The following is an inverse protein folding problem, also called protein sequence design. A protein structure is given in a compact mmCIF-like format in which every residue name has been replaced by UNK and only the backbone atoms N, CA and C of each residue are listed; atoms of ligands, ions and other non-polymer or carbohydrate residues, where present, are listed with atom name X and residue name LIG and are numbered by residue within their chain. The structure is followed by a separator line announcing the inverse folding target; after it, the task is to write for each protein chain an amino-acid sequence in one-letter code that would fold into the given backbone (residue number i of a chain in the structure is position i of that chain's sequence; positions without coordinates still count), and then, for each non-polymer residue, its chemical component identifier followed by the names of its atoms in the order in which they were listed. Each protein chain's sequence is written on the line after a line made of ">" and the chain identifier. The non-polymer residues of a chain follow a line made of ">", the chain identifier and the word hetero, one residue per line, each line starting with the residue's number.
data_IF_508003652208
#
_entry.id   IF_508003652208
#
_cell.length_a   1.000
_cell.length_b   1.000
_cell.length_c   1.000
_cell.angle_alpha   90.00
_cell.angle_beta   90.00
_cell.angle_gamma   90.00
#
_symmetry.space_group_name_H-M   'P 1'
#
loop_
_entity.id
_entity.type
_entity.pdbx_description
1 polymer ?
#
# COMPACT_ATOMS: atom_id res chain seq x y z
N UNK A 1 -47.78 -4.61 6.03
CA UNK A 1 -46.77 -4.32 5.64
C UNK A 1 -46.00 -5.68 4.65
N UNK A 2 -46.36 -5.21 3.08
CA UNK A 2 -45.76 -5.86 2.19
C UNK A 2 -43.96 -5.61 1.89
N UNK A 3 -43.34 -6.92 2.04
CA UNK A 3 -41.79 -6.52 1.66
C UNK A 3 -41.92 -6.58 -0.18
N UNK A 4 -41.34 -5.68 -0.49
CA UNK A 4 -41.17 -5.14 -2.04
C UNK A 4 -39.87 -6.32 -2.16
N UNK A 5 -39.19 -7.31 -2.71
CA UNK A 5 -38.05 -7.93 -2.91
C UNK A 5 -36.86 -6.89 -3.54
N UNK A 6 -35.91 -6.33 -3.60
CA UNK A 6 -35.24 -5.62 -4.31
C UNK A 6 -34.74 -6.37 -5.27
N UNK A 7 -34.45 -5.64 -6.44
CA UNK A 7 -33.89 -6.55 -7.49
C UNK A 7 -32.38 -6.23 -7.15
N UNK A 8 -32.21 -7.56 -8.20
CA UNK A 8 -30.80 -7.94 -8.10
C UNK A 8 -30.24 -7.04 -8.73
N UNK A 9 -28.78 -6.09 -7.99
CA UNK A 9 -27.99 -5.43 -8.99
C UNK A 9 -27.10 -6.01 -9.83
N UNK A 10 -27.57 -6.15 -11.08
CA UNK A 10 -26.87 -6.50 -11.92
C UNK A 10 -25.22 -6.06 -12.32
N UNK A 11 -24.62 -4.86 -11.68
CA UNK A 11 -23.29 -4.58 -11.86
C UNK A 11 -22.48 -5.57 -12.05
N UNK A 12 -22.64 -6.55 -13.03
CA UNK A 12 -21.18 -7.15 -13.53
C UNK A 12 -20.70 -6.21 -14.78
N UNK A 13 -19.25 -5.39 -13.65
CA UNK A 13 -18.54 -4.52 -14.51
C UNK A 13 -17.95 -5.87 -14.90
N UNK A 14 -17.58 -5.99 -16.88
CA UNK A 14 -17.34 -6.99 -17.31
C UNK A 14 -15.35 -7.22 -17.25
N UNK A 15 -14.93 -8.00 -15.84
CA UNK A 15 -13.55 -7.44 -16.12
C UNK A 15 -13.22 -7.42 -17.43
N UNK A 16 -12.04 -6.26 -17.75
CA UNK A 16 -11.53 -6.02 -18.99
C UNK A 16 -9.59 -6.08 -18.07
N UNK A 17 -8.97 -7.52 -18.79
CA UNK A 17 -7.81 -7.72 -18.11
C UNK A 17 -6.76 -6.18 -18.40
N UNK A 18 -6.96 -5.45 -19.84
CA UNK A 18 -6.72 -4.56 -20.21
C UNK A 18 -6.27 -3.47 -19.76
N UNK A 19 -6.81 -3.34 -18.72
CA UNK A 19 -6.74 -2.06 -17.64
C UNK A 19 -6.01 -2.33 -16.35
N UNK A 20 -5.75 -3.31 -16.15
CA UNK A 20 -5.20 -3.81 -15.43
C UNK A 20 -3.80 -3.83 -15.10
N UNK A 21 -2.68 -3.70 -14.71
CA UNK A 21 -1.12 -3.99 -14.47
C UNK A 21 -1.13 -4.64 -13.80
N UNK A 22 -0.11 -6.09 -13.73
CA UNK A 22 -0.35 -7.37 -13.13
C UNK A 22 1.14 -7.27 -12.53
N UNK A 23 0.71 -8.31 -11.29
CA UNK A 23 2.29 -8.98 -10.96
C UNK A 23 2.21 -10.33 -10.78
N UNK A 24 3.24 -10.84 -10.37
CA UNK A 24 2.88 -12.63 -10.50
C UNK A 24 2.82 -12.68 -9.12
N UNK A 25 1.43 -13.99 -8.75
CA UNK A 25 1.76 -14.54 -7.37
C UNK A 25 3.24 -15.35 -6.95
N UNK A 26 3.37 -15.37 -6.05
CA UNK A 26 4.41 -15.92 -5.73
C UNK A 26 4.46 -17.28 -4.58
N UNK A 27 4.36 -18.44 -4.08
CA UNK A 27 4.38 -19.17 -3.28
C UNK A 27 5.32 -19.03 -1.94
N UNK A 28 5.14 -19.02 -0.74
CA UNK A 28 5.55 -19.24 0.30
C UNK A 28 5.43 -19.78 1.17
N UNK A 29 6.47 -20.99 2.20
CA UNK A 29 5.99 -22.00 3.03
C UNK A 29 5.31 -21.24 4.28
N UNK A 30 5.33 -20.27 4.53
CA UNK A 30 4.69 -19.50 5.35
C UNK A 30 3.08 -19.91 5.65
N UNK A 31 2.36 -19.47 4.75
CA UNK A 31 1.00 -20.11 4.88
C UNK A 31 0.85 -20.18 3.24
N UNK A 32 0.14 -20.85 2.93
CA UNK A 32 -0.09 -21.46 1.48
C UNK A 32 -1.66 -20.95 1.52
N UNK A 33 -2.48 -20.70 2.31
CA UNK A 33 -3.69 -20.20 1.78
C UNK A 33 -3.74 -18.35 1.48
N UNK A 34 -2.64 -18.01 1.98
CA UNK A 34 -1.98 -16.46 1.78
C UNK A 34 -1.58 -15.95 0.02
N UNK A 35 -2.27 -15.03 -0.27
CA UNK A 35 -1.52 -14.09 -1.58
C UNK A 35 -0.43 -13.79 -1.18
N UNK A 36 0.81 -14.34 -1.70
CA UNK A 36 1.96 -13.24 -2.11
C UNK A 36 2.26 -12.57 -2.94
N UNK A 37 2.88 -11.61 -3.14
CA UNK A 37 3.62 -10.96 -4.15
C UNK A 37 4.97 -10.64 -3.67
N UNK A 38 5.80 -10.12 -5.24
CA UNK A 38 6.97 -9.67 -4.54
C UNK A 38 7.30 -7.86 -4.76
N UNK A 39 7.05 -7.57 -3.60
CA UNK A 39 7.65 -5.56 -3.77
C UNK A 39 9.30 -6.06 -4.39
N UNK A 40 9.44 -5.03 -5.69
CA UNK A 40 10.89 -5.28 -6.15
C UNK A 40 11.40 -3.78 -6.16
N UNK A 41 10.94 -2.37 -5.76
CA UNK A 41 11.32 -1.57 -5.12
C UNK A 41 10.13 -0.12 -4.96
N UNK A 42 11.13 0.89 -4.16
CA UNK A 42 9.83 2.15 -3.42
C UNK A 42 10.67 3.50 -4.18
N UNK A 43 9.94 4.29 -4.20
CA UNK A 43 10.25 5.86 -4.41
C UNK A 43 9.74 6.53 -4.32
N UNK A 44 10.51 7.78 -3.57
CA UNK A 44 9.88 8.88 -3.11
C UNK A 44 10.14 10.38 -3.94
N UNK A 45 9.40 10.82 -4.47
CA UNK A 45 9.65 12.03 -5.02
C UNK A 45 10.35 11.77 -6.17
N UNK A 46 10.07 10.45 -7.48
CA UNK A 46 10.57 10.20 -8.25
C UNK A 46 12.17 8.94 -8.11
N UNK A 47 12.50 9.37 -6.74
CA UNK A 47 13.89 8.81 -6.42
C UNK A 47 14.10 7.33 -5.71
N UNK A 48 14.35 6.42 -6.21
CA UNK A 48 14.65 5.31 -5.37
C UNK A 48 14.89 5.27 -3.97
N UNK A 49 14.54 4.44 -3.19
CA UNK A 49 14.81 4.77 -1.60
C UNK A 49 17.05 3.66 -2.24
N UNK A 50 17.22 4.39 -0.61
CA UNK A 50 19.15 3.90 -0.73
C UNK A 50 19.05 3.00 -0.15
N UNK A 51 18.63 1.58 -0.30
CA UNK A 51 18.41 0.10 -0.12
C UNK A 51 18.78 -0.91 -1.02
N UNK A 52 19.35 -2.10 -0.91
CA UNK A 52 19.82 -2.82 -1.78
C UNK A 52 18.39 -3.33 -2.79
N UNK A 53 18.54 -3.60 -3.89
CA UNK A 53 17.09 -4.43 -3.95
C UNK A 53 16.95 -5.89 -3.30
N UNK A 54 18.29 -6.51 -2.95
CA UNK A 54 17.78 -7.71 -2.09
C UNK A 54 16.90 -6.90 -0.55
N UNK A 55 16.85 -6.05 -0.18
CA UNK A 55 16.14 -5.54 1.10
C UNK A 55 14.53 -5.72 1.07
N UNK A 56 14.30 -5.63 -0.33
CA UNK A 56 12.56 -5.63 -0.54
C UNK A 56 12.16 -7.15 -0.32
N UNK A 57 12.95 -7.99 -0.55
CA UNK A 57 12.33 -9.28 -0.81
C UNK A 57 13.27 -10.52 0.98
N UNK A 58 13.77 -9.47 1.71
CA UNK A 58 14.02 -10.03 3.32
C UNK A 58 13.29 -10.86 3.74
N UNK A 59 11.74 -10.46 3.44
CA UNK A 59 10.55 -11.22 3.81
C UNK A 59 9.86 -11.90 2.95
N UNK A 60 8.78 -12.53 2.88
CA UNK A 60 7.91 -12.98 2.26
C UNK A 60 6.53 -12.03 2.32
N UNK A 61 6.20 -11.35 1.28
CA UNK A 61 5.17 -10.26 1.40
C UNK A 61 3.67 -10.32 0.94
N UNK A 62 2.89 -10.36 1.57
CA UNK A 62 1.31 -10.78 1.71
C UNK A 62 0.56 -9.60 0.88
N UNK A 63 -0.50 -9.77 0.58
CA UNK A 63 -1.40 -8.70 0.10
C UNK A 63 -2.32 -9.40 0.91
N UNK A 64 -3.15 -7.86 1.94
CA UNK A 64 -3.73 -8.05 2.76
C UNK A 64 -4.70 -7.27 3.11
N UNK A 65 -5.81 -6.21 2.80
CA UNK A 65 -6.97 -5.93 3.17
C UNK A 65 -7.75 -6.12 4.42
N UNK A 66 -7.04 -7.24 5.41
CA UNK A 66 -7.65 -7.28 6.66
C UNK A 66 -6.34 -6.50 7.60
N UNK A 67 -5.10 -5.79 6.71
CA UNK A 67 -4.38 -5.28 7.53
C UNK A 67 -4.60 -3.79 7.25
N UNK A 68 -4.77 -2.85 8.27
CA UNK A 68 -4.94 -1.69 7.93
C UNK A 68 -3.59 -0.77 6.95
N UNK A 69 -2.45 -1.06 8.04
CA UNK A 69 -1.63 0.15 7.27
C UNK A 69 -0.47 -1.26 6.63
N UNK A 70 0.35 -0.72 5.67
CA UNK A 70 1.48 -1.55 5.01
C UNK A 70 2.62 -1.83 6.27
N UNK A 71 2.86 -3.04 5.78
CA UNK A 71 4.06 -3.75 6.77
C UNK A 71 5.43 -3.94 6.21
N UNK A 72 6.56 -3.23 6.38
CA UNK A 72 7.35 -3.69 5.56
C UNK A 72 9.27 -4.06 5.82
N UNK A 73 9.96 -4.45 5.48
CA UNK A 73 11.36 -4.66 6.45
C UNK A 73 11.88 -3.89 6.67
N UNK A 74 12.41 -3.82 8.00
CA UNK A 74 13.27 -2.68 8.74
C UNK A 74 13.60 -2.04 8.45
N UNK A 75 14.62 -2.47 7.27
CA UNK A 75 15.23 -1.96 6.53
C UNK A 75 15.11 -0.52 5.16
N UNK A 76 14.00 -1.28 4.71
CA UNK A 76 13.23 -0.71 3.63
C UNK A 76 12.35 0.61 4.45
N UNK A 77 11.33 0.36 5.72
CA UNK A 77 10.49 1.02 6.59
C UNK A 77 11.65 2.39 6.85
N UNK A 78 12.70 2.09 7.58
CA UNK A 78 13.13 2.96 7.88
C UNK A 78 13.67 3.81 6.87
N UNK A 79 14.17 3.30 5.11
CA UNK A 79 14.89 4.30 4.14
C UNK A 79 13.60 5.04 3.80
N UNK A 80 12.31 4.58 3.75
CA UNK A 80 10.97 4.93 3.14
C UNK A 80 10.65 6.48 4.50
N UNK A 81 10.59 6.16 5.18
CA UNK A 81 10.30 6.96 6.48
C UNK A 81 11.33 8.44 6.73
N UNK A 82 13.03 7.47 6.38
CA UNK A 82 13.85 8.81 6.27
C UNK A 82 13.71 9.40 4.87
N UNK A 83 13.13 8.80 4.07
CA UNK A 83 12.95 9.86 2.79
C UNK A 83 11.87 10.71 2.54
N UNK A 84 10.47 9.88 3.36
CA UNK A 84 9.65 11.26 3.29
C UNK A 84 9.41 11.68 3.87
N UNK A 85 10.04 11.80 5.34
CA UNK A 85 10.18 13.11 5.77
C UNK A 85 11.67 14.36 5.40
N UNK A 86 12.55 13.69 4.93
CA UNK A 86 13.20 14.55 4.17
C UNK A 86 12.29 15.51 2.94
N UNK A 87 11.52 14.51 2.66
CA UNK A 87 11.06 15.54 1.07
C UNK A 87 9.57 16.16 1.88
N UNK A 88 9.24 16.20 2.83
CA UNK A 88 8.54 16.98 4.02
C UNK A 88 9.26 17.93 5.01
N UNK A 89 10.54 18.49 4.67
CA UNK A 89 11.23 19.42 4.80
C UNK A 89 10.88 20.98 6.06
N UNK A 90 9.48 20.72 5.36
CA UNK A 90 9.09 21.83 5.84
C UNK A 90 7.61 21.53 7.27
N UNK A 91 7.55 20.55 6.97
CA UNK A 91 6.07 20.07 7.51
C UNK A 91 6.67 19.85 9.21
N UNK A 92 6.20 20.85 10.37
CA UNK A 92 6.44 20.33 11.92
C UNK A 92 6.04 18.80 11.95
N UNK A 93 7.22 18.50 12.84
CA UNK A 93 7.26 16.73 13.28
C UNK A 93 6.12 17.10 14.32
N UNK A 94 4.98 15.49 14.69
CA UNK A 94 4.40 15.32 15.73
C UNK A 94 4.82 14.53 16.32
N UNK A 95 4.62 13.97 17.55
CA UNK A 95 5.13 12.76 18.26
C UNK A 95 4.81 11.56 17.63
N UNK A 96 5.30 10.48 17.73
CA UNK A 96 4.92 9.04 17.45
C UNK A 96 3.48 8.90 17.87
N UNK A 97 2.61 8.02 17.18
CA UNK A 97 1.31 7.72 17.76
C UNK A 97 1.46 5.71 17.59
N UNK A 98 1.32 5.22 18.51
CA UNK A 98 1.11 3.75 18.80
C UNK A 98 2.62 3.34 18.16
N UNK A 99 2.71 2.73 17.22
CA UNK A 99 3.42 2.03 16.10
C UNK A 99 3.79 2.78 15.13
N UNK A 100 3.19 3.76 14.84
CA UNK A 100 3.34 4.92 13.61
C UNK A 100 4.64 5.80 14.28
N UNK A 101 5.44 5.93 13.68
CA UNK A 101 6.81 6.79 14.20
C UNK A 101 7.39 8.10 13.42
N UNK A 102 6.52 8.44 12.51
CA UNK A 102 6.76 9.34 11.27
C UNK A 102 5.45 10.27 10.94
N UNK A 103 5.18 11.31 11.95
CA UNK A 103 4.28 11.88 12.04
C UNK A 103 4.53 13.17 11.77
N UNK A 104 3.32 13.78 11.43
CA UNK A 104 3.56 15.23 10.92
C UNK A 104 2.17 15.81 11.66
N UNK A 105 2.42 17.69 12.20
CA UNK A 105 0.94 18.06 12.53
C UNK A 105 0.18 18.35 10.96
N UNK A 106 -1.14 18.44 10.90
CA UNK A 106 -1.93 18.89 10.44
C UNK A 106 -2.59 17.54 9.56
N UNK A 107 -3.68 17.41 8.84
CA UNK A 107 -4.36 16.11 8.35
C UNK A 107 -3.66 16.22 6.96
N UNK A 108 -3.99 15.21 6.41
CA UNK A 108 -3.35 14.72 5.31
C UNK A 108 -3.51 15.13 3.91
N UNK A 109 -4.94 15.82 3.88
CA UNK A 109 -5.65 16.59 3.18
C UNK A 109 -4.95 18.11 2.92
N UNK A 110 -4.27 18.63 4.19
CA UNK A 110 -3.61 19.82 3.60
C UNK A 110 -2.23 19.99 3.52
N UNK A 111 -1.39 18.86 3.55
CA UNK A 111 -0.35 19.10 3.71
C UNK A 111 0.04 18.69 2.31
N UNK A 112 1.20 19.08 1.81
CA UNK A 112 1.49 18.77 0.46
C UNK A 112 2.81 17.37 0.82
N UNK A 113 2.55 16.52 0.09
CA UNK A 113 2.78 15.42 0.36
C UNK A 113 3.60 14.63 -0.95
N UNK A 114 4.79 14.18 -0.68
CA UNK A 114 5.82 13.85 -1.58
C UNK A 114 4.94 12.19 -2.71
N UNK A 115 4.84 12.53 -3.60
CA UNK A 115 5.04 11.21 -4.79
C UNK A 115 5.54 9.68 -4.28
N UNK A 116 4.69 9.32 -4.16
CA UNK A 116 5.16 7.84 -3.12
C UNK A 116 4.82 6.70 -4.05
N UNK A 117 5.89 5.48 -4.86
CA UNK A 117 5.86 4.53 -5.49
C UNK A 117 6.12 3.06 -5.21
N UNK A 118 5.08 2.16 -5.28
CA UNK A 118 5.49 0.68 -4.75
C UNK A 118 5.56 0.20 -6.37
N UNK A 119 6.91 -0.48 -6.45
CA UNK A 119 7.01 -1.14 -7.35
C UNK A 119 7.18 -2.91 -7.04
N UNK A 120 6.32 -3.73 -8.02
CA UNK A 120 6.34 -4.83 -8.06
C UNK A 120 7.00 -5.41 -8.96
N UNK A 121 7.17 -7.01 -9.10
CA UNK A 121 7.58 -8.24 -9.93
C UNK A 121 6.32 -8.27 -11.29
N UNK A 122 7.25 -8.25 -12.03
CA UNK A 122 6.46 -8.12 -13.39
C UNK A 122 5.72 -7.14 -14.03
N UNK A 123 6.16 -5.92 -12.79
CA UNK A 123 5.85 -4.26 -13.66
C UNK A 123 4.59 -3.85 -12.97
N UNK A 124 4.08 -4.27 -12.37
CA UNK A 124 3.07 -3.20 -11.82
C UNK A 124 3.51 -2.69 -10.99
N UNK A 125 2.52 -0.99 -10.62
CA UNK A 125 3.17 0.20 -9.17
C UNK A 125 1.72 0.04 -9.30
N UNK A 126 1.90 0.85 -7.46
CA UNK A 126 1.17 1.14 -6.88
C UNK A 126 1.62 3.18 -7.10
N UNK A 127 1.12 3.88 -7.26
CA UNK A 127 1.33 5.36 -7.09
C UNK A 127 0.38 5.98 -6.01
N UNK A 128 1.04 5.81 -4.66
CA UNK A 128 0.35 6.51 -3.53
C UNK A 128 -0.02 8.10 -3.71
N UNK A 129 -1.29 8.23 -3.08
CA UNK A 129 -1.52 9.54 -3.23
C UNK A 129 -1.82 9.68 -1.57
N UNK A 130 -2.14 11.14 -1.58
CA UNK A 130 -1.44 11.59 0.00
C UNK A 130 -2.64 10.35 1.05
N UNK A 131 -3.70 10.17 0.37
CA UNK A 131 -4.44 9.01 1.68
C UNK A 131 -4.31 7.59 1.49
N UNK A 132 -2.89 7.38 0.28
CA UNK A 132 -2.56 6.01 0.67
C UNK A 132 -1.55 6.12 1.62
N UNK A 133 -0.50 7.22 1.61
CA UNK A 133 0.61 7.76 1.85
C UNK A 133 0.72 7.66 3.63
N UNK A 134 -0.43 8.74 4.14
CA UNK A 134 -0.73 9.08 5.46
C UNK A 134 -2.02 8.50 5.83
N UNK A 135 -1.74 8.41 7.04
CA UNK A 135 -3.45 8.30 8.02
C UNK A 135 -3.42 9.42 9.18
N UNK A 136 -4.75 10.05 9.26
CA UNK A 136 -4.54 11.04 10.23
C UNK A 136 -5.18 10.09 11.57
N UNK A 137 -4.84 10.43 12.38
CA UNK A 137 -4.64 9.64 13.71
C UNK A 137 -5.23 10.46 15.08
N UNK A 138 -5.22 12.02 14.62
CA UNK A 138 -6.54 12.22 15.42
C UNK A 138 -6.48 14.02 14.57
N UNK A 139 -7.55 15.08 14.86
CA UNK A 139 -7.42 15.99 14.39
C UNK A 139 -6.64 17.33 14.02
N UNK A 140 -5.21 16.28 14.56
CA UNK A 140 -4.52 17.58 14.63
C UNK A 140 -2.57 16.97 13.77
N UNK A 141 -3.27 15.56 13.93
CA UNK A 141 -1.62 14.63 13.41
C UNK A 141 -2.20 13.63 12.26
N UNK A 142 -1.31 13.88 11.46
CA UNK A 142 -0.93 12.34 10.56
C UNK A 142 0.20 12.28 10.48
N UNK A 143 0.13 10.78 10.33
CA UNK A 143 0.97 9.73 10.19
C UNK A 143 1.43 8.92 8.95
N UNK A 144 2.56 8.79 8.90
CA UNK A 144 3.01 8.00 7.48
C UNK A 144 2.35 6.27 7.71
N UNK A 145 1.65 6.20 6.60
CA UNK A 145 0.80 5.17 6.66
C UNK A 145 1.46 3.57 6.51
N UNK A 146 2.81 3.14 7.28
CA UNK A 146 3.93 2.09 6.85
C UNK A 146 4.67 2.23 8.59
N UNK A 147 4.72 0.95 8.50
CA UNK A 147 5.70 0.40 9.89
C UNK A 147 6.36 -0.65 9.65
N UNK A 148 7.52 -1.10 10.53
CA UNK A 148 8.19 -2.54 10.32
C UNK A 148 7.24 -3.31 10.98
N UNK A 149 7.78 -4.64 9.80
CA UNK A 149 7.44 -5.62 9.80
C UNK A 149 8.18 -6.39 10.61
N UNK A 150 8.11 -7.58 11.44
CA UNK A 150 8.76 -9.06 12.24
C UNK A 150 9.03 -10.29 11.22
N UNK A 151 7.41 -10.79 10.88
CA UNK A 151 7.96 -12.02 10.25
C UNK A 151 7.91 -11.99 8.72
N UNK A 152 6.91 -11.30 8.26
CA UNK A 152 6.28 -10.97 7.35
C UNK A 152 5.82 -9.75 6.32
N UNK A 153 5.89 -8.94 5.52
CA UNK A 153 5.58 -7.64 5.00
C UNK A 153 4.29 -7.67 4.29
N UNK A 154 3.31 -6.97 4.30
CA UNK A 154 2.00 -6.80 4.25
C UNK A 154 2.01 -5.69 3.52
N UNK A 155 1.06 -5.66 2.61
CA UNK A 155 0.60 -4.44 1.41
C UNK A 155 -0.98 -3.99 2.44
N UNK A 156 -0.66 -3.36 2.91
CA UNK A 156 -1.83 -3.04 3.71
C UNK A 156 -3.62 -2.55 2.66
N UNK A 157 -4.65 -2.67 3.59
CA UNK A 157 -5.88 -1.93 3.07
C UNK A 157 -5.60 -0.02 2.43
N UNK A 158 -4.82 0.80 3.44
CA UNK A 158 -4.91 2.02 2.96
C UNK A 158 -3.99 2.14 1.92
N UNK A 159 -3.24 0.91 1.59
CA UNK A 159 -1.95 1.32 0.16
C UNK A 159 -2.92 0.55 -0.92
N UNK A 160 -3.95 -0.02 -0.77
CA UNK A 160 -4.46 -0.73 -1.76
C UNK A 160 -5.70 0.00 -2.24
N UNK A 161 -6.33 1.37 -1.10
CA UNK A 161 -7.30 2.29 -1.44
C UNK A 161 -7.14 2.99 -2.27
N UNK A 162 -8.23 3.17 -3.51
CA UNK A 162 -8.23 4.00 -4.60
C UNK A 162 -7.70 3.30 -6.11
N UNK A 163 -7.25 1.61 -5.45
CA UNK A 163 -6.96 0.94 -6.87
C UNK A 163 -8.09 -0.60 -6.63
N UNK A 164 -8.17 -0.70 -7.89
CA UNK A 164 -9.15 -1.76 -8.07
C UNK A 164 -8.13 -2.78 -8.38
N UNK A 165 -8.21 -4.29 -7.31
CA UNK A 165 -7.48 -4.83 -6.95
C UNK A 165 -8.47 -6.31 -7.36
N UNK A 166 -7.19 -7.21 -8.66
CA UNK A 166 -8.06 -8.24 -9.01
C UNK A 166 -6.99 -9.39 -8.59
N UNK A 167 -7.54 -10.40 -7.88
CA UNK A 167 -7.17 -11.60 -7.79
C UNK A 167 -7.29 -12.69 -8.97
N UNK A 168 -6.26 -13.18 -10.01
CA UNK A 168 -6.65 -13.58 -10.79
C UNK A 168 -5.59 -15.10 -11.10
N UNK A 169 -6.64 -16.04 -9.95
CA UNK A 169 -5.95 -17.10 -9.50
C UNK A 169 -5.58 -17.76 -10.51
N UNK A 170 -6.66 -17.95 -11.36
CA UNK A 170 -6.04 -18.73 -12.40
C UNK A 170 -5.34 -18.77 -13.22
N UNK A 171 -4.47 -17.96 -13.72
CA UNK A 171 -3.05 -17.21 -14.39
C UNK A 171 -2.31 -16.77 -13.10
N UNK A 172 -2.10 -17.27 -12.19
CA UNK A 172 -1.37 -17.15 -10.90
C UNK A 172 -0.41 -15.56 -10.44
N UNK A 173 -1.75 -14.63 -10.73
CA UNK A 173 -1.26 -13.06 -10.89
C UNK A 173 -2.21 -12.33 -9.92
N UNK A 174 -2.35 -11.10 -9.72
CA UNK A 174 -2.40 -9.82 -8.89
C UNK A 174 -2.43 -8.83 -9.76
N UNK A 175 -3.93 -8.20 -10.19
CA UNK A 175 -3.86 -7.02 -11.26
C UNK A 175 -4.78 -5.78 -10.23
N UNK A 176 -3.51 -4.39 -10.69
CA UNK A 176 -3.61 -3.19 -10.09
C UNK A 176 -4.53 -2.59 -11.12
N UNK A 177 -5.80 -1.41 -10.96
CA UNK A 177 -6.00 -0.96 -12.04
C UNK A 177 -6.33 0.80 -11.08
N UNK A 178 -6.04 1.85 -10.91
CA UNK A 178 -6.46 3.48 -10.57
C UNK A 178 -8.52 3.16 -10.78
N UNK A 179 -8.97 3.64 -9.61
CA UNK A 179 -10.51 4.30 -9.53
C UNK A 179 -10.90 2.88 -9.06
N UNK A 180 -10.48 2.66 -7.45
CA UNK A 180 -11.19 1.71 -6.93
C UNK A 180 -11.53 2.34 -5.52
N UNK A 181 -12.16 1.53 -4.82
CA UNK A 181 -12.96 2.25 -3.72
C UNK A 181 -12.29 3.35 -2.84
N UNK A 182 -12.79 4.29 -2.16
CA UNK A 182 -12.15 4.97 -1.30
C UNK A 182 -12.00 4.06 0.43
#
# INVERSE_FOLDING_TARGET
>A
LSIHPSPPLSHRSSYNPGQYSYTPMVSSTLDDSLYFIKLSGMTVAGKPLAVSSSEYSSLPTIIDSGTVITRLPTTVYDALSKAVAGAMKGTKRADAYSILDTCFVGQASSLRVPAVSMAFSGGAALKLSAQNLLVDVDSSTTCLAFAPARSAAIIGNTQQQTFSVVYDVKSNRIGFAAGGCT
#
